data_IF_408904248441
#
_entry.id   IF_408904248441
#
_cell.length_a   1.000
_cell.length_b   1.000
_cell.length_c   1.000
_cell.angle_alpha   90.00
_cell.angle_beta   90.00
_cell.angle_gamma   90.00
#
_symmetry.space_group_name_H-M   'P 1'
#
loop_
_entity.id
_entity.type
_entity.pdbx_description
1 polymer ?
#
# COMPACT_ATOMS: atom_id res chain seq x y z
N UNK A 1 10.74 -3.30 12.09
CA UNK A 1 11.58 -2.59 10.42
C UNK A 1 9.69 -2.42 9.44
N UNK A 2 9.09 -1.13 9.98
CA UNK A 2 7.76 -1.03 9.37
C UNK A 2 7.47 -1.29 7.85
N UNK A 3 6.95 -2.31 7.63
CA UNK A 3 6.68 -2.97 6.42
C UNK A 3 5.11 -1.91 5.68
N UNK A 4 4.81 -1.58 4.73
CA UNK A 4 4.01 -0.88 3.87
C UNK A 4 3.39 -2.02 2.62
N UNK A 5 2.25 -2.05 2.52
CA UNK A 5 1.60 -2.59 1.28
C UNK A 5 0.84 -1.27 0.90
N UNK A 6 1.65 -1.24 -0.74
CA UNK A 6 0.91 -0.22 -1.23
C UNK A 6 0.02 -0.88 -2.71
N UNK A 7 -1.28 -0.88 -2.66
CA UNK A 7 -2.09 -1.65 -3.58
C UNK A 7 -2.17 -1.11 -4.75
N UNK A 8 -1.88 -2.08 -5.67
CA UNK A 8 -2.61 -1.51 -7.29
C UNK A 8 -3.47 -2.46 -7.78
N UNK A 9 -4.81 -2.09 -7.69
CA UNK A 9 -6.47 -2.61 -7.12
C UNK A 9 -6.71 -1.93 -8.55
N UNK A 10 -8.14 -2.49 -9.23
CA UNK A 10 -8.29 -1.85 -10.63
C UNK A 10 -9.38 -0.77 -10.09
N UNK A 11 -8.86 0.23 -10.70
CA UNK A 11 -9.33 1.72 -10.39
C UNK A 11 -8.70 2.50 -10.26
N UNK A 12 -7.46 2.09 -8.97
CA UNK A 12 -6.45 3.08 -8.23
C UNK A 12 -5.71 4.12 -9.28
N UNK A 13 -5.53 5.18 -9.30
CA UNK A 13 -4.69 6.08 -9.99
C UNK A 13 -3.64 5.76 -10.16
N UNK A 14 -3.16 5.91 -10.80
CA UNK A 14 -1.62 4.87 -12.04
C UNK A 14 -0.66 6.21 -11.38
N UNK A 15 -0.97 7.21 -11.30
CA UNK A 15 -0.12 8.48 -11.09
C UNK A 15 -0.11 8.13 -9.74
N UNK A 16 -0.95 8.42 -8.62
CA UNK A 16 -0.93 7.94 -7.21
C UNK A 16 -0.19 6.82 -6.82
N UNK A 17 -0.36 5.64 -7.32
CA UNK A 17 0.61 4.55 -7.18
C UNK A 17 2.00 4.92 -7.47
N UNK A 18 2.24 5.65 -8.43
CA UNK A 18 4.18 5.69 -9.21
C UNK A 18 4.08 6.82 -8.10
N UNK A 19 3.86 7.71 -7.50
CA UNK A 19 3.83 9.26 -6.69
C UNK A 19 4.03 8.51 -5.49
N UNK A 20 3.40 7.88 -4.92
CA UNK A 20 3.38 7.42 -3.45
C UNK A 20 4.69 6.23 -3.61
N UNK A 21 4.96 5.58 -4.42
CA UNK A 21 6.05 4.36 -4.63
C UNK A 21 7.04 5.51 -4.76
N UNK A 22 7.54 6.50 -5.29
CA UNK A 22 8.67 7.28 -5.34
C UNK A 22 8.80 8.03 -3.55
N UNK A 23 7.61 8.59 -3.38
CA UNK A 23 7.81 8.71 -1.90
C UNK A 23 8.62 8.33 -1.22
N UNK A 24 7.77 6.95 -0.85
CA UNK A 24 8.69 6.05 0.55
C UNK A 24 9.54 5.03 -0.06
N UNK A 25 10.12 5.36 -1.24
CA UNK A 25 11.39 4.77 -1.72
C UNK A 25 12.27 6.04 -0.86
N UNK A 26 12.18 7.12 -1.51
CA UNK A 26 12.57 8.11 -1.22
C UNK A 26 12.84 8.75 0.53
N UNK A 27 11.37 8.50 1.71
CA UNK A 27 11.51 8.27 2.80
C UNK A 27 12.34 6.73 3.26
N UNK A 28 12.22 5.65 2.86
CA UNK A 28 13.04 4.83 3.27
C UNK A 28 14.68 4.98 3.13
N UNK A 29 15.09 6.01 1.93
CA UNK A 29 16.74 6.26 1.89
C UNK A 29 16.58 7.21 3.07
N UNK A 30 16.13 7.69 3.18
CA UNK A 30 16.32 9.23 4.92
C UNK A 30 16.34 8.82 5.72
N UNK A 31 15.29 7.44 6.03
CA UNK A 31 15.41 6.37 7.03
C UNK A 31 16.80 5.66 7.54
N UNK A 32 17.71 5.54 6.13
CA UNK A 32 18.82 4.50 6.17
C UNK A 32 19.72 5.74 6.28
N UNK A 33 20.26 6.93 5.87
CA UNK A 33 20.77 7.90 6.18
C UNK A 33 21.01 7.98 7.45
N UNK A 34 19.66 8.54 8.06
CA UNK A 34 19.65 9.09 9.23
C UNK A 34 19.72 7.84 10.60
N UNK A 35 19.92 7.00 10.20
CA UNK A 35 20.10 5.27 11.16
C UNK A 35 18.68 5.11 11.81
N UNK A 36 17.42 5.59 10.97
CA UNK A 36 16.15 4.82 11.50
C UNK A 36 16.12 3.99 11.18
N UNK A 37 15.00 2.97 11.59
CA UNK A 37 14.33 1.87 11.01
C UNK A 37 14.09 1.57 9.81
N UNK A 38 14.65 0.78 8.98
CA UNK A 38 14.31 0.40 8.13
C UNK A 38 12.88 -0.04 7.75
N UNK A 39 12.21 0.94 6.25
CA UNK A 39 10.69 0.82 5.43
C UNK A 39 10.82 0.00 4.49
N UNK A 40 10.05 -0.92 3.99
CA UNK A 40 10.22 -1.74 3.29
C UNK A 40 8.78 -1.80 2.62
N UNK A 41 8.50 -1.50 1.31
CA UNK A 41 7.34 -1.11 1.04
C UNK A 41 7.03 -2.00 -0.29
N UNK A 42 6.07 -3.21 -0.39
CA UNK A 42 5.39 -3.92 -1.65
C UNK A 42 4.43 -3.14 -2.34
N UNK A 43 4.70 -2.56 -3.67
CA UNK A 43 3.39 -2.28 -4.40
C UNK A 43 3.00 -3.42 -4.89
N UNK A 44 1.71 -4.02 -5.14
CA UNK A 44 1.20 -4.35 -6.19
C UNK A 44 -0.14 -5.08 -5.23
N UNK A 45 -0.29 -5.84 -5.75
CA UNK A 45 -1.33 -7.46 -5.04
C UNK A 45 -0.94 -7.51 -3.90
N UNK A 46 -1.93 -8.00 -2.83
CA UNK A 46 -2.26 -8.00 -1.78
C UNK A 46 -0.78 -9.41 -1.52
N UNK A 47 0.17 -8.74 -0.45
CA UNK A 47 1.04 -9.30 0.07
C UNK A 47 1.07 -10.73 0.66
N UNK A 48 1.69 -11.34 1.13
CA UNK A 48 1.57 -13.08 1.82
C UNK A 48 1.67 -12.87 3.63
N UNK A 49 2.56 -11.83 3.16
CA UNK A 49 3.05 -11.15 4.70
C UNK A 49 2.19 -10.20 5.69
N UNK A 50 1.82 -10.00 6.46
CA UNK A 50 0.88 -9.29 7.27
C UNK A 50 1.47 -8.18 7.37
N UNK A 51 1.51 -6.72 6.42
CA UNK A 51 1.77 -5.18 6.62
C UNK A 51 1.64 -4.66 8.02
N UNK A 52 2.02 -3.77 8.40
CA UNK A 52 2.01 -2.63 9.20
C UNK A 52 1.18 -2.04 8.71
N UNK A 53 1.39 -1.22 7.46
CA UNK A 53 0.45 -0.18 7.45
C UNK A 53 -0.31 -1.03 5.69
N UNK A 54 -1.48 -0.50 5.27
CA UNK A 54 -2.14 -0.31 4.07
C UNK A 54 -2.22 0.88 3.44
N UNK A 55 -1.75 1.10 1.99
CA UNK A 55 -1.70 2.26 1.47
C UNK A 55 -2.57 1.73 0.06
N UNK A 56 -3.98 2.59 0.20
CA UNK A 56 -5.05 2.87 -0.63
C UNK A 56 -5.06 3.77 -1.60
N UNK A 57 -4.41 3.87 -2.59
CA UNK A 57 -4.25 4.90 -3.57
C UNK A 57 -6.21 5.50 -3.91
N UNK A 58 -5.81 6.84 -4.17
CA UNK A 58 -7.19 7.12 -5.09
C UNK A 58 -7.94 6.51 -5.95
N UNK A 59 -8.89 5.94 -6.28
CA UNK A 59 -9.14 5.87 -7.52
C UNK A 59 -10.02 7.25 -8.07
N UNK A 60 -9.91 7.94 -9.19
CA UNK A 60 -10.60 8.58 -9.92
C UNK A 60 -11.12 8.27 -11.43
N UNK A 61 -12.26 8.65 -11.59
CA UNK A 61 -12.96 9.06 -12.79
C UNK A 61 -13.23 7.60 -13.43
N UNK A 62 -12.96 6.33 -12.84
CA UNK A 62 -13.92 5.21 -13.03
C UNK A 62 -14.78 4.39 -12.20
N UNK A 63 -15.79 3.73 -12.52
CA UNK A 63 -16.53 3.02 -11.37
C UNK A 63 -15.96 1.84 -10.96
N UNK A 64 -14.89 1.41 -11.01
CA UNK A 64 -14.75 -0.14 -10.40
C UNK A 64 -14.36 -0.10 -8.83
N UNK A 65 -14.41 1.12 -8.01
CA UNK A 65 -14.87 1.17 -6.79
C UNK A 65 -16.05 0.73 -6.60
N UNK A 66 -17.26 0.59 -7.30
CA UNK A 66 -18.47 -0.08 -6.98
C UNK A 66 -18.54 -1.70 -6.87
N UNK A 67 -17.66 -2.04 -7.62
CA UNK A 67 -17.54 -3.66 -7.80
C UNK A 67 -15.86 -4.07 -7.68
N UNK A 68 -15.29 -3.91 -6.38
CA UNK A 68 -14.51 -3.93 -6.31
C UNK A 68 -13.95 -5.50 -5.85
N UNK A 69 -12.47 -6.25 -6.40
CA UNK A 69 -12.47 -7.23 -6.01
C UNK A 69 -12.79 -8.07 -4.60
N UNK A 70 -13.66 -9.18 -4.45
CA UNK A 70 -13.70 -9.85 -3.33
C UNK A 70 -12.45 -10.38 -2.42
N UNK A 71 -11.29 -10.64 -3.44
CA UNK A 71 -10.35 -11.55 -2.61
C UNK A 71 -9.52 -10.55 -2.06
N UNK A 72 -9.51 -9.03 -2.37
CA UNK A 72 -8.90 -7.74 -2.39
C UNK A 72 -9.69 -7.43 -0.93
N UNK A 73 -11.06 -7.11 -0.94
CA UNK A 73 -11.87 -7.18 0.65
C UNK A 73 -11.73 -8.01 1.74
N UNK A 74 -11.88 -9.32 1.21
CA UNK A 74 -11.11 -10.04 1.74
C UNK A 74 -10.20 -10.32 2.82
N UNK A 75 -9.22 -9.92 1.92
CA UNK A 75 -7.60 -9.92 2.51
C UNK A 75 -7.78 -8.71 3.32
N UNK A 76 -8.26 -7.34 3.41
CA UNK A 76 -8.38 -6.12 4.09
C UNK A 76 -8.83 -6.47 5.52
N UNK A 77 -10.39 -7.43 5.25
CA UNK A 77 -10.66 -7.96 6.30
C UNK A 77 -10.15 -9.02 7.62
N UNK A 78 -9.28 -9.90 7.04
CA UNK A 78 -8.47 -10.24 7.97
C UNK A 78 -6.69 -9.94 8.06
N UNK A 79 -6.82 -8.85 7.86
CA UNK A 79 -5.73 -8.42 8.24
C UNK A 79 -5.58 -7.58 10.05
N UNK A 80 -4.84 -7.87 10.59
CA UNK A 80 -4.87 -7.77 12.32
C UNK A 80 -5.62 -6.41 12.92
N UNK A 81 -6.33 -5.97 13.72
CA UNK A 81 -6.43 -4.79 13.73
C UNK A 81 -5.34 -3.52 14.29
N UNK A 82 -4.29 -4.14 14.75
CA UNK A 82 -3.42 -3.47 14.62
C UNK A 82 -2.66 -2.87 13.58
N UNK A 83 -2.68 -3.56 12.12
CA UNK A 83 -2.60 -2.73 10.45
C UNK A 83 -3.54 -1.54 10.62
N UNK A 84 -2.92 -0.48 10.45
CA UNK A 84 -3.06 0.92 9.44
C UNK A 84 -3.92 0.57 7.60
N UNK A 85 -4.97 0.80 8.11
CA UNK A 85 -5.48 1.12 6.67
C UNK A 85 -5.80 2.42 5.94
#
# INVERSE_FOLDING_TARGET
MPNLALLDYPGASLAAVAGLQEMFTYTARLHQRDGLPDITLTTGAPPKTTPDAVILPPAFGNDAYLTPPQNLIDWLRALPETCLI
#
